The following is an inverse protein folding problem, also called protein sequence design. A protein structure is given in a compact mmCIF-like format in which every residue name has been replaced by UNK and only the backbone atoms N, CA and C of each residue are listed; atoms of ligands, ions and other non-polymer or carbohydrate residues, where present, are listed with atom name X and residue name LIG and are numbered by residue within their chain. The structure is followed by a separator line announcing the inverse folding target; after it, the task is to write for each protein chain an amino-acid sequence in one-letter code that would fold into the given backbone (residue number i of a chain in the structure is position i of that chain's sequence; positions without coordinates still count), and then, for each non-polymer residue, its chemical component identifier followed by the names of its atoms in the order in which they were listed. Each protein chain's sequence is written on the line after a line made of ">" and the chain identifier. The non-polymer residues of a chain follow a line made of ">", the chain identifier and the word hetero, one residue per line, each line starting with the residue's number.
data_IF_315118286431
#
_entry.id   IF_315118286431
#
_cell.length_a   1.000
_cell.length_b   1.000
_cell.length_c   1.000
_cell.angle_alpha   90.00
_cell.angle_beta   90.00
_cell.angle_gamma   90.00
#
_symmetry.space_group_name_H-M   'P 1'
#
loop_
_entity.id
_entity.type
_entity.pdbx_description
1 polymer ?
#
# COMPACT_ATOMS: atom_id res chain seq x y z
N UNK A 1 -8.02 10.19 26.82
CA UNK A 1 -8.66 11.45 25.81
C UNK A 1 -9.21 12.64 26.86
N UNK A 2 -8.87 13.93 25.98
CA UNK A 2 -9.47 15.16 26.49
C UNK A 2 -11.07 15.34 25.65
N UNK A 3 -11.94 16.37 26.50
CA UNK A 3 -12.76 17.01 26.28
C UNK A 3 -13.63 16.38 24.87
N UNK A 4 -12.40 17.29 23.54
CA UNK A 4 -12.69 17.20 22.76
C UNK A 4 -12.37 16.07 21.81
N UNK A 5 -11.57 15.04 22.25
CA UNK A 5 -12.14 13.78 21.74
C UNK A 5 -12.96 13.17 22.01
N UNK A 6 -13.26 13.29 23.41
CA UNK A 6 -14.79 12.42 23.85
C UNK A 6 -15.89 12.70 23.29
N UNK A 7 -15.91 14.38 23.02
CA UNK A 7 -17.02 14.26 22.02
C UNK A 7 -17.30 14.07 20.20
N UNK A 8 -15.70 14.19 20.05
CA UNK A 8 -15.50 13.88 18.59
C UNK A 8 -16.07 12.64 18.40
N UNK A 9 -15.28 11.62 19.32
CA UNK A 9 -15.69 10.40 19.32
C UNK A 9 -16.80 9.39 19.95
N UNK A 10 -17.77 10.17 20.61
CA UNK A 10 -19.00 10.11 21.23
C UNK A 10 -20.15 8.70 20.92
N UNK A 11 -20.12 9.37 19.41
CA UNK A 11 -21.12 8.31 18.56
C UNK A 11 -20.55 6.50 18.13
N UNK A 12 -19.31 6.44 18.51
CA UNK A 12 -18.08 5.50 17.88
C UNK A 12 -17.72 4.79 19.92
N UNK A 13 -17.89 5.74 20.85
CA UNK A 13 -18.04 4.83 21.68
C UNK A 13 -19.01 4.17 22.47
N UNK A 14 -20.35 5.03 22.01
CA UNK A 14 -21.93 4.28 22.19
C UNK A 14 -21.71 2.52 21.93
N UNK A 15 -21.26 2.65 20.91
CA UNK A 15 -20.92 1.23 20.26
C UNK A 15 -19.84 0.14 21.06
N UNK A 16 -20.94 -0.68 21.75
CA UNK A 16 -20.56 -1.17 23.10
C UNK A 16 -19.41 -2.23 22.76
N UNK A 17 -19.01 -2.88 21.70
CA UNK A 17 -18.24 -3.46 21.57
C UNK A 17 -16.38 -2.77 21.52
N UNK A 18 -16.94 -1.35 20.96
CA UNK A 18 -16.01 -0.49 20.80
C UNK A 18 -15.74 0.22 22.63
N UNK A 19 -16.52 0.81 23.34
CA UNK A 19 -16.86 1.72 24.25
C UNK A 19 -15.83 2.60 24.36
N UNK A 20 -15.46 2.80 25.97
CA UNK A 20 -14.41 3.91 26.26
C UNK A 20 -13.22 3.10 25.97
N UNK A 21 -13.03 2.38 26.26
CA UNK A 21 -11.71 1.25 26.77
C UNK A 21 -11.22 0.97 25.18
N UNK A 22 -11.97 0.64 24.23
CA UNK A 22 -11.79 0.06 22.70
C UNK A 22 -11.43 1.37 21.98
N UNK A 23 -11.89 2.60 22.34
CA UNK A 23 -11.87 3.59 21.87
C UNK A 23 -10.30 4.52 22.92
N UNK A 24 -9.77 4.14 23.59
CA UNK A 24 -8.49 4.30 24.20
C UNK A 24 -7.31 3.33 23.86
N UNK A 25 -8.09 2.28 23.32
CA UNK A 25 -7.09 1.21 22.37
C UNK A 25 -6.74 1.63 20.89
N UNK A 26 -7.53 2.33 20.02
CA UNK A 26 -7.67 2.94 19.13
C UNK A 26 -6.46 3.91 19.44
N UNK A 27 -6.64 5.10 20.01
CA UNK A 27 -5.61 5.64 20.29
C UNK A 27 -4.64 5.58 20.35
N UNK A 28 -4.38 4.57 21.13
CA UNK A 28 -2.28 3.63 20.82
C UNK A 28 -2.08 2.83 20.08
N UNK A 29 -3.11 2.59 19.20
CA UNK A 29 -2.57 1.70 18.16
C UNK A 29 -1.95 2.44 16.92
N UNK A 30 -0.70 1.60 16.72
CA UNK A 30 -0.49 1.78 15.06
C UNK A 30 -0.46 1.03 14.21
N UNK A 31 -1.18 1.60 13.18
CA UNK A 31 -1.34 0.57 12.26
C UNK A 31 -0.65 1.49 10.58
N UNK A 32 -0.33 0.01 10.10
CA UNK A 32 0.45 0.77 8.47
C UNK A 32 -0.73 0.42 7.21
N UNK A 33 -0.49 1.11 6.62
CA UNK A 33 -1.39 0.83 5.31
C UNK A 33 -0.27 0.99 3.95
N UNK A 34 -0.46 -0.33 3.58
CA UNK A 34 0.57 -0.52 2.39
C UNK A 34 -0.45 -0.15 0.77
N UNK A 35 0.82 0.62 0.22
CA UNK A 35 -0.61 1.05 -0.80
C UNK A 35 -1.53 1.86 -0.48
N UNK A 36 -1.25 3.32 -0.99
CA UNK A 36 -2.29 4.81 -1.15
C UNK A 36 -2.95 4.82 -2.05
N UNK A 37 -3.04 3.68 -2.95
CA UNK A 37 -4.19 3.43 -4.22
C UNK A 37 -5.71 3.59 -3.46
N UNK A 38 -6.39 2.75 -4.22
CA UNK A 38 -7.63 2.96 -4.37
C UNK A 38 -8.17 2.78 -3.06
N UNK A 39 -7.89 1.32 -2.38
CA UNK A 39 -8.15 0.91 -1.19
C UNK A 39 -7.87 1.34 -0.25
N UNK A 40 -6.65 1.98 -0.13
CA UNK A 40 -5.53 2.19 0.86
C UNK A 40 -6.24 4.03 1.24
N UNK A 41 -6.45 4.55 0.47
CA UNK A 41 -7.27 5.80 0.55
C UNK A 41 -8.43 5.55 1.04
N UNK A 42 -9.15 4.99 1.25
CA UNK A 42 -10.39 4.67 2.34
C UNK A 42 -10.11 4.08 3.17
N UNK A 43 -9.15 2.88 3.19
CA UNK A 43 -8.67 2.55 4.92
C UNK A 43 -8.32 3.41 5.73
N UNK A 44 -7.09 4.11 5.34
CA UNK A 44 -6.80 5.58 5.65
C UNK A 44 -7.68 6.24 6.36
N UNK A 45 -8.57 6.66 5.53
CA UNK A 45 -9.96 7.54 6.10
C UNK A 45 -10.61 7.30 7.15
N UNK A 46 -10.83 5.84 6.99
CA UNK A 46 -11.11 5.10 8.16
C UNK A 46 -10.37 4.98 8.97
N UNK A 47 -9.87 4.54 9.51
CA UNK A 47 -8.09 4.50 10.23
C UNK A 47 -8.56 5.83 11.25
N UNK A 48 -8.10 7.20 10.70
CA UNK A 48 -8.15 8.47 11.31
C UNK A 48 -9.22 8.84 11.78
N UNK A 49 -10.10 8.90 11.22
CA UNK A 49 -11.87 8.78 11.53
C UNK A 49 -12.39 8.33 12.58
N UNK A 50 -11.95 6.80 12.63
CA UNK A 50 -12.15 6.46 14.12
C UNK A 50 -10.55 6.39 15.57
N UNK A 51 -9.91 7.10 15.09
CA UNK A 51 -8.67 8.10 16.04
C UNK A 51 -7.82 7.06 16.36
N UNK A 52 -7.44 6.17 15.64
CA UNK A 52 -6.35 5.23 15.33
C UNK A 52 -4.97 6.65 15.74
N UNK A 53 -4.06 6.65 16.75
CA UNK A 53 -3.16 6.64 17.23
C UNK A 53 -1.91 7.20 16.35
N UNK A 54 -1.60 6.70 15.68
CA UNK A 54 -0.79 6.07 14.69
C UNK A 54 -1.06 5.87 13.26
N UNK A 55 -0.74 6.34 12.15
CA UNK A 55 -0.76 5.93 10.99
C UNK A 55 -0.07 6.09 9.64
N UNK A 56 0.71 5.23 9.26
CA UNK A 56 2.25 5.15 8.34
C UNK A 56 1.56 4.51 7.08
N UNK A 57 1.45 5.68 6.15
CA UNK A 57 1.15 5.45 4.77
C UNK A 57 2.53 4.98 3.97
N UNK A 58 2.64 4.14 3.52
CA UNK A 58 3.69 3.67 2.17
C UNK A 58 3.26 3.54 0.63
N UNK A 59 3.58 4.49 0.11
CA UNK A 59 3.46 4.38 -1.16
C UNK A 59 4.39 5.24 -1.80
N UNK A 60 5.03 4.73 -2.71
CA UNK A 60 5.69 5.46 -4.06
C UNK A 60 5.06 5.98 -4.92
N UNK A 61 4.02 5.51 -5.43
CA UNK A 61 3.21 6.30 -6.75
C UNK A 61 3.06 8.07 -6.65
N UNK A 62 2.33 8.75 -7.34
CA UNK A 62 1.98 9.85 -7.63
C UNK A 62 0.75 10.07 -7.66
N UNK A 63 -0.09 11.01 -6.98
CA UNK A 63 -1.47 11.19 -7.71
C UNK A 63 -1.64 11.60 -9.14
N UNK A 64 -2.34 10.39 -9.92
CA UNK A 64 -2.67 11.10 -11.09
C UNK A 64 -3.91 11.16 -11.51
N UNK A 65 -4.59 11.81 -12.43
CA UNK A 65 -5.81 12.87 -13.29
C UNK A 65 -7.02 11.16 -13.32
N UNK A 66 -5.89 10.33 -13.89
CA UNK A 66 -6.79 8.86 -14.38
C UNK A 66 -7.18 8.02 -13.05
N UNK A 67 -6.28 8.18 -11.78
CA UNK A 67 -6.69 7.49 -10.48
C UNK A 67 -7.87 8.30 -10.38
N UNK A 68 -8.36 9.51 -10.39
CA UNK A 68 -8.84 10.22 -9.52
C UNK A 68 -10.41 9.47 -9.64
N UNK A 69 -11.13 8.61 -9.89
CA UNK A 69 -12.40 8.42 -10.31
C UNK A 69 -12.17 6.98 -9.22
N UNK A 70 -10.87 6.58 -8.57
CA UNK A 70 -11.42 5.12 -7.72
C UNK A 70 -10.42 5.88 -6.18
N UNK A 71 -9.74 6.57 -6.41
CA UNK A 71 -9.43 7.44 -4.96
C UNK A 71 -9.19 8.08 -4.07
N UNK A 72 -10.50 8.25 -3.45
CA UNK A 72 -10.98 9.32 -2.96
C UNK A 72 -10.02 10.63 -1.99
N UNK A 73 -9.10 9.92 -1.32
CA UNK A 73 -8.25 11.20 -1.07
C UNK A 73 -8.15 12.21 -1.61
N UNK A 74 -7.51 11.98 -3.09
CA UNK A 74 -6.87 13.04 -3.74
C UNK A 74 -8.13 14.21 -4.93
N UNK A 75 -7.25 15.10 -5.60
CA UNK A 75 -8.24 15.77 -6.07
C UNK A 75 -7.27 16.21 -7.12
N UNK A 76 -7.68 17.40 -8.36
CA UNK A 76 -7.37 17.60 -9.35
C UNK A 76 -6.45 18.56 -8.83
N UNK A 77 -5.86 19.38 -7.81
CA UNK A 77 -4.80 20.17 -7.71
C UNK A 77 -4.03 18.74 -6.90
N UNK A 78 -4.18 17.63 -6.52
CA UNK A 78 -2.70 16.76 -6.25
C UNK A 78 -1.96 16.36 -7.51
N UNK A 79 -3.26 16.29 -8.43
CA UNK A 79 -2.62 15.81 -9.66
C UNK A 79 -1.98 16.24 -10.41
N UNK A 80 -2.81 17.62 -10.55
CA UNK A 80 -1.79 18.56 -11.21
C UNK A 80 -0.46 18.75 -11.01
N UNK A 81 -0.14 18.56 -9.36
CA UNK A 81 0.87 19.23 -8.98
C UNK A 81 1.91 17.99 -8.42
N UNK A 82 1.56 16.31 -9.43
CA UNK A 82 1.73 15.22 -8.84
C UNK A 82 2.67 15.39 -7.68
N UNK A 83 1.80 15.25 -6.25
CA UNK A 83 2.22 14.84 -5.44
C UNK A 83 2.23 13.15 -4.61
N UNK A 84 3.33 13.46 -4.41
CA UNK A 84 3.59 11.54 -3.43
C UNK A 84 2.13 11.32 -3.19
N UNK A 85 1.62 10.36 -3.17
CA UNK A 85 -0.01 9.44 -2.52
C UNK A 85 0.48 9.67 -1.09
N UNK A 86 1.69 9.16 -0.82
CA UNK A 86 1.44 9.55 0.50
C UNK A 86 1.82 10.84 1.29
N UNK A 87 2.11 11.40 0.74
CA UNK A 87 2.41 13.02 1.43
C UNK A 87 0.75 13.92 1.29
N UNK A 88 0.19 13.49 -0.21
CA UNK A 88 -0.59 14.22 -0.45
C UNK A 88 -2.00 13.32 0.77
N UNK A 89 -1.98 11.99 1.08
CA UNK A 89 -2.84 11.77 1.76
C UNK A 89 -2.58 11.92 3.29
N UNK A 90 -1.52 12.35 3.49
CA UNK A 90 -1.46 12.28 5.06
C UNK A 90 -1.67 14.33 4.99
N UNK A 91 -1.74 14.89 4.46
CA UNK A 91 -1.86 16.38 4.52
C UNK A 91 -3.54 16.26 5.02
N UNK A 92 -4.14 15.26 3.63
CA UNK A 92 -5.57 15.48 3.86
C UNK A 92 -6.33 14.99 4.91
N UNK A 93 -5.47 13.81 5.08
CA UNK A 93 -6.16 13.49 6.82
C UNK A 93 -5.58 14.00 7.91
N UNK A 94 -4.50 14.53 7.96
CA UNK A 94 -4.62 15.87 8.73
C UNK A 94 -5.22 16.88 9.33
N UNK A 95 -5.44 17.45 7.84
CA UNK A 95 -7.02 17.46 8.06
C UNK A 95 -8.37 17.72 8.60
N UNK A 96 -8.52 16.16 8.78
CA UNK A 96 -10.14 15.39 9.55
C UNK A 96 -9.42 15.32 10.40
N UNK A 97 -8.56 14.72 11.16
CA UNK A 97 -7.87 14.87 12.36
C UNK A 97 -6.75 14.69 12.97
N UNK A 98 -6.29 16.03 13.77
CA UNK A 98 -4.65 16.66 13.65
C UNK A 98 -4.20 15.74 14.99
N UNK A 99 -5.11 15.41 15.68
CA UNK A 99 -4.62 14.08 17.13
C UNK A 99 -3.70 12.98 16.83
N UNK A 100 -4.47 12.66 15.28
CA UNK A 100 -3.33 11.38 14.82
C UNK A 100 -2.10 11.74 14.25
N UNK A 101 -0.99 10.58 14.77
CA UNK A 101 0.16 10.63 14.16
C UNK A 101 0.16 10.07 12.84
N UNK A 102 0.50 11.14 11.81
CA UNK A 102 0.85 10.24 10.48
C UNK A 102 2.46 10.70 9.84
N UNK A 103 2.49 9.18 9.31
CA UNK A 103 3.53 9.13 9.13
C UNK A 103 4.13 8.62 7.37
N UNK A 104 4.19 9.65 6.90
CA UNK A 104 3.91 9.19 5.22
C UNK A 104 5.38 8.83 4.43
N UNK A 105 5.27 7.46 3.69
CA UNK A 105 6.90 6.77 3.47
C UNK A 105 6.66 6.85 1.62
N UNK A 106 7.23 8.06 1.59
CA UNK A 106 7.54 7.82 -0.11
C UNK A 106 8.61 6.92 -0.45
N UNK A 107 7.75 5.87 -0.36
CA UNK A 107 8.73 4.12 -0.75
C UNK A 107 7.80 3.02 -1.14
N UNK A 108 8.63 2.47 -1.84
CA UNK A 108 7.66 1.23 -1.72
C UNK A 108 8.20 -0.02 -1.05
N UNK A 109 7.36 -1.00 -0.64
CA UNK A 109 7.66 -2.21 0.39
C UNK A 109 8.47 -3.11 -0.25
N UNK A 110 9.39 -3.60 0.12
CA UNK A 110 10.71 -4.54 -0.43
C UNK A 110 11.28 -4.77 0.28
N UNK A 111 12.37 -5.94 0.21
CA UNK A 111 13.09 -7.34 1.45
C UNK A 111 13.72 -6.16 2.59
N UNK A 112 14.24 -4.91 2.02
CA UNK A 112 15.29 -4.37 2.97
C UNK A 112 14.59 -3.66 3.67
N UNK A 113 13.93 -3.08 3.20
CA UNK A 113 12.66 -2.08 4.38
C UNK A 113 11.84 -2.37 5.59
N UNK A 114 11.11 -3.71 4.98
CA UNK A 114 10.18 -4.38 5.09
C UNK A 114 9.96 -4.19 6.73
N UNK A 115 10.54 -5.02 6.75
CA UNK A 115 10.75 -4.64 8.81
C UNK A 115 10.87 -3.37 9.83
N UNK A 116 11.66 -2.99 8.82
CA UNK A 116 11.79 -1.15 9.16
C UNK A 116 10.43 -0.85 9.66
N UNK A 117 9.90 -0.71 8.34
CA UNK A 117 8.43 -0.32 8.04
C UNK A 117 7.15 -0.63 8.57
N UNK A 118 7.16 -2.23 8.85
CA UNK A 118 6.33 -2.89 9.50
C UNK A 118 6.62 -3.56 10.69
N UNK A 119 7.57 -3.48 11.14
CA UNK A 119 7.78 -4.55 12.65
C UNK A 119 6.94 -3.25 13.83
N UNK A 120 7.33 -2.47 13.81
CA UNK A 120 6.67 -1.54 14.64
C UNK A 120 5.28 -1.19 14.77
N UNK A 121 4.24 -1.80 13.92
CA UNK A 121 3.43 -1.57 14.38
C UNK A 121 2.09 -2.79 14.71
N UNK A 122 0.70 -2.56 15.23
CA UNK A 122 0.14 -3.56 15.70
C UNK A 122 -1.08 -4.23 14.88
N UNK A 123 -0.82 -3.43 13.61
CA UNK A 123 -1.97 -4.20 12.38
C UNK A 123 -1.16 -3.46 11.10
N UNK A 124 -1.17 -4.44 9.95
CA UNK A 124 -1.03 -3.80 8.79
C UNK A 124 -2.67 -4.26 8.13
N UNK A 125 -2.66 -2.99 6.73
CA UNK A 125 -3.88 -2.90 6.21
C UNK A 125 -3.68 -3.09 4.40
N UNK A 126 -3.56 -4.01 3.59
CA UNK A 126 -3.55 -4.02 2.51
C UNK A 126 -4.19 -3.21 1.16
N UNK A 127 -3.90 -2.20 1.12
CA UNK A 127 -4.29 -0.97 0.15
C UNK A 127 -3.59 -1.57 -1.63
N UNK A 128 -2.72 -2.94 -1.77
CA UNK A 128 -1.64 -3.23 -2.90
C UNK A 128 -2.47 -3.92 -3.91
N UNK A 129 -1.77 -3.38 -4.92
CA UNK A 129 -2.31 -4.56 -6.30
C UNK A 129 -1.28 -5.26 -6.63
N UNK A 130 -0.25 -5.67 -5.73
CA UNK A 130 1.10 -6.52 -6.47
C UNK A 130 0.69 -7.69 -5.47
N UNK A 131 1.15 -8.66 -6.39
CA UNK A 131 1.36 -9.96 -5.64
C UNK A 131 2.37 -10.21 -5.06
N UNK A 132 3.81 -9.77 -5.38
CA UNK A 132 4.97 -9.83 -4.46
C UNK A 132 5.05 -9.41 -3.35
N UNK A 133 4.69 -8.22 -3.05
CA UNK A 133 4.20 -7.26 -1.57
C UNK A 133 3.59 -7.92 -1.28
N UNK A 134 2.42 -8.55 -1.58
CA UNK A 134 1.91 -9.48 -0.55
C UNK A 134 2.42 -10.29 0.11
N UNK A 135 3.45 -11.18 -0.79
CA UNK A 135 4.08 -12.52 -0.19
C UNK A 135 5.52 -11.69 1.12
N UNK A 136 5.54 -10.88 0.55
CA UNK A 136 6.44 -10.00 1.50
C UNK A 136 5.99 -9.22 2.59
N UNK A 137 4.32 -9.24 3.04
CA UNK A 137 3.59 -8.72 4.04
C UNK A 137 3.57 -9.98 4.63
N UNK A 138 3.24 -11.08 4.03
CA UNK A 138 3.12 -12.17 4.78
C UNK A 138 4.24 -12.63 5.40
N UNK A 139 5.18 -12.80 4.59
CA UNK A 139 6.35 -12.98 5.52
C UNK A 139 6.78 -11.99 7.02
N UNK A 140 6.58 -11.19 7.04
CA UNK A 140 6.55 -10.07 7.49
C UNK A 140 5.71 -10.04 8.82
N UNK A 141 4.75 -10.41 8.67
CA UNK A 141 3.37 -10.53 9.29
C UNK A 141 3.38 -12.02 9.65
N UNK A 142 4.25 -12.72 9.52
CA UNK A 142 4.47 -14.54 10.11
C UNK A 142 5.62 -14.06 11.21
N UNK A 143 6.49 -13.54 11.11
CA UNK A 143 7.74 -13.46 11.39
C UNK A 143 7.46 -12.49 12.55
N UNK A 144 7.10 -11.28 12.67
CA UNK A 144 6.68 -10.61 13.23
C UNK A 144 5.40 -10.99 14.52
N UNK A 145 4.28 -11.75 14.02
CA UNK A 145 3.50 -11.96 14.78
C UNK A 145 2.05 -11.10 14.24
N UNK A 146 2.56 -9.92 13.11
CA UNK A 146 1.80 -8.93 12.80
C UNK A 146 0.69 -9.32 12.24
N UNK A 147 -0.45 -8.78 12.74
CA UNK A 147 -1.65 -9.41 11.57
C UNK A 147 -1.67 -8.62 10.67
N UNK A 148 -2.25 -9.31 9.64
CA UNK A 148 -2.64 -8.37 8.54
C UNK A 148 -3.94 -8.80 7.66
N UNK A 149 -4.95 -7.80 7.30
CA UNK A 149 -5.93 -7.82 6.62
C UNK A 149 -5.29 -7.56 5.02
N UNK A 150 -5.99 -8.70 4.79
CA UNK A 150 -5.44 -8.67 3.00
C UNK A 150 -7.09 -8.28 2.21
N UNK A 151 -6.81 -7.74 1.36
CA UNK A 151 -7.75 -6.92 0.20
C UNK A 151 -7.00 -6.77 -1.22
N UNK A 152 -8.42 -7.18 -2.17
CA UNK A 152 -8.06 -7.44 -3.78
C UNK A 152 -9.44 -6.61 -4.39
N UNK A 153 -9.73 -5.99 -5.60
CA UNK A 153 -10.37 -5.56 -5.91
C UNK A 153 -9.82 -5.76 -7.77
N UNK A 154 -11.33 -5.75 -8.73
CA UNK A 154 -10.95 -5.99 -10.07
C UNK A 154 -12.09 -6.03 -10.78
N UNK A 155 -12.74 -5.08 -11.31
CA UNK A 155 -13.69 -4.73 -12.09
C UNK A 155 -14.93 -4.80 -11.07
N UNK A 156 -15.86 -5.58 -11.31
CA UNK A 156 -16.95 -4.86 -9.82
C UNK A 156 -17.21 -6.10 -8.58
N UNK A 157 -15.45 -6.78 -8.76
CA UNK A 157 -15.65 -7.89 -8.13
C UNK A 157 -14.24 -7.74 -7.19
N UNK A 158 -14.39 -8.19 -5.58
CA UNK A 158 -12.85 -7.95 -4.98
C UNK A 158 -13.15 -8.92 -3.28
N UNK A 159 -12.76 -9.00 -2.68
CA UNK A 159 -12.02 -9.93 -1.78
C UNK A 159 -11.33 -9.53 -0.41
N UNK A 160 -11.63 -9.74 0.61
CA UNK A 160 -10.74 -9.67 1.58
C UNK A 160 -10.56 -10.83 2.82
N UNK A 161 -9.49 -10.97 3.47
CA UNK A 161 -9.26 -11.80 4.18
C UNK A 161 -8.66 -11.52 5.62
N UNK A 162 -8.75 -11.77 6.97
CA UNK A 162 -7.73 -11.84 7.96
C UNK A 162 -6.90 -12.71 8.18
N UNK A 163 -5.67 -12.26 8.15
CA UNK A 163 -4.38 -12.89 8.62
C UNK A 163 -3.57 -12.92 9.84
N UNK A 164 -3.98 -13.49 11.07
CA UNK A 164 -3.00 -13.60 12.16
C UNK A 164 -2.82 -14.30 12.56
N UNK A 165 -1.41 -14.98 12.21
CA UNK A 165 -0.47 -15.84 12.47
C UNK A 165 -0.29 -15.76 14.06
N UNK A 166 0.26 -17.34 14.65
CA UNK A 166 -0.11 -18.52 14.59
C UNK A 166 -1.59 -18.73 14.80
N UNK A 167 -2.71 -17.89 14.94
CA UNK A 167 -4.03 -18.04 15.27
C UNK A 167 -4.69 -18.53 13.71
N UNK A 168 -3.93 -17.89 12.99
CA UNK A 168 -5.04 -18.80 11.08
C UNK A 168 -4.36 -19.18 10.59
N UNK A 169 -4.33 -19.98 9.26
CA UNK A 169 -3.36 -19.70 8.54
C UNK A 169 -2.83 -18.21 7.99
N UNK A 170 -1.45 -18.68 7.05
CA UNK A 170 -1.21 -17.09 6.70
C UNK A 170 -1.42 -17.32 5.01
N UNK A 171 -1.29 -15.96 4.40
CA UNK A 171 -1.65 -16.17 3.24
C UNK A 171 -1.21 -17.11 2.21
N UNK A 172 0.20 -17.75 2.27
CA UNK A 172 0.50 -18.87 1.43
C UNK A 172 -0.07 -20.20 1.97
N UNK A 173 -0.90 -20.53 3.15
CA UNK A 173 -1.53 -21.50 2.88
C UNK A 173 -2.40 -21.46 2.51
N UNK A 174 -3.14 -20.31 1.58
CA UNK A 174 -4.63 -20.04 0.84
C UNK A 174 -4.01 -20.37 -0.99
N UNK A 175 -2.74 -19.40 -0.69
CA UNK A 175 -2.17 -18.81 -2.21
C UNK A 175 -0.67 -19.29 -2.21
N UNK A 176 -0.21 -20.86 -2.27
CA UNK A 176 0.82 -20.82 -2.58
C UNK A 176 2.02 -20.60 -3.06
N UNK A 177 1.43 -20.19 -4.25
CA UNK A 177 2.68 -19.35 -5.14
C UNK A 177 1.89 -18.35 -6.01
N UNK A 178 3.04 -17.51 -6.58
CA UNK A 178 2.30 -16.33 -6.81
C UNK A 178 1.57 -16.59 -8.22
N UNK A 179 0.47 -16.52 -8.85
CA UNK A 179 -0.35 -17.04 -9.66
C UNK A 179 1.02 -16.71 -11.03
N UNK A 180 0.72 -17.21 -12.20
CA UNK A 180 2.13 -17.58 -13.13
C UNK A 180 0.82 -16.48 -14.39
N UNK A 181 1.79 -15.61 -14.74
CA UNK A 181 0.72 -14.64 -15.73
C UNK A 181 0.91 -13.28 -15.21
N UNK A 182 0.28 -12.03 -15.63
CA UNK A 182 0.15 -10.80 -15.12
C UNK A 182 -1.40 -10.82 -14.23
N UNK A 183 -1.86 -11.73 -14.48
CA UNK A 183 -2.97 -11.73 -13.43
C UNK A 183 -4.15 -10.83 -13.73
N UNK A 184 -5.09 -10.44 -13.38
CA UNK A 184 -5.98 -9.43 -13.47
C UNK A 184 -5.67 -8.34 -12.82
N UNK A 185 -5.63 -7.06 -13.17
CA UNK A 185 -5.42 -6.02 -12.60
C UNK A 185 -5.76 -4.86 -13.00
N UNK A 186 -6.42 -3.86 -11.93
CA UNK A 186 -7.14 -2.32 -12.45
C UNK A 186 -7.27 -1.51 -13.81
N UNK A 187 -5.86 -1.72 -14.41
CA UNK A 187 -5.23 -1.25 -15.42
C UNK A 187 -5.33 -2.14 -16.94
N UNK A 188 -5.67 -3.53 -16.64
CA UNK A 188 -6.27 -4.45 -17.66
C UNK A 188 -7.65 -4.90 -17.83
N UNK A 189 -8.23 -4.88 -16.26
CA UNK A 189 -10.00 -5.32 -16.45
C UNK A 189 -10.67 -4.08 -16.54
N UNK A 190 -10.06 -2.89 -15.75
CA UNK A 190 -11.23 -2.03 -15.18
C UNK A 190 -10.96 -1.96 -13.87
N UNK A 191 -11.74 -1.26 -13.01
CA UNK A 191 -12.40 -1.50 -11.68
C UNK A 191 -13.26 0.05 -11.71
N UNK A 192 -14.37 0.04 -10.59
CA UNK A 192 -15.03 0.50 -10.18
C UNK A 192 -15.19 1.23 -8.62
N UNK A 193 -15.32 2.08 -8.41
CA UNK A 193 -15.23 2.80 -7.17
C UNK A 193 -15.89 2.08 -5.91
N UNK A 194 -17.01 1.64 -5.97
CA UNK A 194 -17.93 1.08 -5.13
C UNK A 194 -17.35 -0.30 -4.69
N UNK A 195 -17.13 -1.10 -5.38
CA UNK A 195 -16.21 -2.19 -5.15
C UNK A 195 -15.05 -1.69 -4.21
N UNK A 196 -13.98 -0.82 -4.42
CA UNK A 196 -12.96 -0.41 -3.36
C UNK A 196 -13.75 -0.34 -2.13
N UNK A 197 -14.63 0.68 -2.18
CA UNK A 197 -15.14 1.34 -0.89
C UNK A 197 -15.69 0.10 -0.34
N UNK A 198 -16.55 -1.18 -0.65
CA UNK A 198 -16.93 -2.09 0.30
C UNK A 198 -15.54 -3.06 0.57
N UNK A 199 -14.83 -3.53 -0.26
CA UNK A 199 -13.94 -4.14 0.47
C UNK A 199 -13.15 -3.34 1.69
N UNK A 200 -12.60 -2.23 1.53
CA UNK A 200 -11.92 -1.36 2.14
C UNK A 200 -12.46 -1.33 3.26
N UNK A 201 -13.62 -1.08 3.37
CA UNK A 201 -15.05 -0.95 4.40
C UNK A 201 -14.97 -1.96 5.41
N UNK A 202 -15.29 -3.47 4.70
CA UNK A 202 -14.63 -4.52 5.36
C UNK A 202 -13.77 -4.66 5.77
N UNK A 203 -12.79 -4.50 5.33
CA UNK A 203 -10.73 -4.68 6.03
C UNK A 203 -11.37 -3.59 7.07
N UNK A 204 -11.67 -2.46 7.14
CA UNK A 204 -11.82 -1.22 8.08
C UNK A 204 -12.44 -1.79 9.46
N UNK A 205 -13.75 -2.43 9.02
CA UNK A 205 -14.34 -2.90 10.32
C UNK A 205 -13.19 -3.63 11.29
N UNK A 206 -12.57 -5.19 10.32
CA UNK A 206 -11.71 -6.45 11.11
C UNK A 206 -10.92 -5.17 11.83
N UNK A 207 -10.10 -4.39 11.28
CA UNK A 207 -9.23 -3.77 11.73
C UNK A 207 -9.64 -3.43 13.17
N UNK A 208 -10.88 -2.49 13.03
CA UNK A 208 -11.19 -1.74 14.67
C UNK A 208 -11.47 -3.17 15.72
N UNK A 209 -12.21 -4.46 15.28
CA UNK A 209 -11.77 -5.92 16.05
C UNK A 209 -10.57 -6.27 16.75
N UNK A 210 -9.70 -6.33 15.64
CA UNK A 210 -8.34 -6.37 16.23
C UNK A 210 -8.25 -5.41 16.81
N UNK A 211 -7.87 -3.94 16.83
CA UNK A 211 -7.48 -2.83 17.53
C UNK A 211 -8.23 -2.31 18.98
N UNK A 212 -9.10 -2.80 18.89
CA UNK A 212 -10.43 -2.52 20.13
C UNK A 212 -10.53 -4.08 21.18
N UNK A 213 -9.45 -5.06 20.74
CA UNK A 213 -9.39 -6.54 21.15
C UNK A 213 -10.67 -7.31 21.44
N UNK A 214 -11.58 -7.39 20.21
CA UNK A 214 -12.81 -8.24 20.15
C UNK A 214 -12.35 -8.87 19.01
N UNK A 215 -11.10 -10.05 19.32
CA UNK A 215 -10.63 -11.15 18.41
C UNK A 215 -11.11 -12.09 18.09
N UNK A 216 -12.41 -12.69 19.43
CA UNK A 216 -12.88 -13.50 18.69
C UNK A 216 -14.09 -13.58 18.07
N UNK A 217 -14.44 -11.81 17.56
CA UNK A 217 -15.36 -11.87 16.62
C UNK A 217 -15.05 -11.28 15.38
N UNK A 218 -13.34 -11.54 15.08
CA UNK A 218 -12.95 -11.62 14.33
C UNK A 218 -13.26 -12.54 12.92
N UNK A 219 -13.52 -12.21 11.77
CA UNK A 219 -14.20 -13.25 10.23
C UNK A 219 -12.98 -13.94 10.05
N UNK A 220 -13.32 -15.61 10.41
CA UNK A 220 -12.58 -16.71 9.77
C UNK A 220 -12.70 -16.45 8.26
N UNK A 221 -13.72 -15.95 7.65
CA UNK A 221 -13.62 -16.29 6.33
C UNK A 221 -12.87 -15.51 5.30
N UNK A 222 -11.86 -16.13 3.93
CA UNK A 222 -11.95 -15.56 2.76
C UNK A 222 -13.61 -14.95 2.43
N UNK A 223 -13.60 -13.69 2.00
CA UNK A 223 -14.74 -13.29 1.61
C UNK A 223 -14.57 -12.75 0.01
N UNK A 224 -15.71 -12.77 -0.72
CA UNK A 224 -16.04 -12.28 -2.21
C UNK A 224 -16.90 -11.72 -2.33
N UNK A 225 -17.34 -10.54 -2.75
CA UNK A 225 -18.38 -10.25 -3.71
C UNK A 225 -18.59 -9.95 -5.22
N UNK A 226 -19.63 -10.10 -5.97
CA UNK A 226 -19.46 -9.76 -7.16
C UNK A 226 -20.71 -8.80 -7.04
N UNK A 227 -20.39 -7.00 -6.96
CA UNK A 227 -21.38 -6.16 -7.02
C UNK A 227 -22.38 -6.16 -8.08
N UNK A 228 -21.84 -6.55 -9.09
CA UNK A 228 -22.58 -6.49 -10.69
C UNK A 228 -23.61 -7.53 -10.25
N UNK A 229 -23.59 -8.62 -10.29
CA UNK A 229 -24.04 -9.85 -10.14
C UNK A 229 -25.08 -9.89 -8.53
N UNK A 230 -24.37 -8.99 -7.79
CA UNK A 230 -25.53 -9.16 -6.54
C UNK A 230 -24.24 -10.59 -5.56
N UNK A 231 -23.17 -10.90 -5.87
CA UNK A 231 -23.44 -12.33 -5.29
C UNK A 231 -22.23 -12.18 -4.41
N UNK A 232 -22.44 -13.05 -3.10
CA UNK A 232 -21.34 -12.95 -2.11
C UNK A 232 -21.27 -13.89 -1.61
N UNK A 233 -19.81 -14.83 -1.91
CA UNK A 233 -19.49 -16.00 -1.65
C UNK A 233 -18.51 -15.73 -0.17
N UNK A 234 -18.94 -16.89 1.04
CA UNK A 234 -17.75 -16.96 1.99
C UNK A 234 -17.28 -18.19 1.65
N UNK A 235 -15.53 -18.38 2.17
CA UNK A 235 -15.16 -19.54 2.36
C UNK A 235 -14.45 -19.78 3.77
N UNK A 236 -14.64 -20.62 4.24
CA UNK A 236 -13.78 -20.66 5.94
C UNK A 236 -12.45 -20.95 5.61
N UNK A 237 -11.50 -20.29 6.10
CA UNK A 237 -10.15 -20.88 5.94
C UNK A 237 -9.40 -20.90 7.35
N UNK A 238 -10.62 -21.63 8.34
CA UNK A 238 -9.77 -21.71 9.73
C UNK A 238 -9.63 -23.09 9.91
N UNK A 239 -9.90 -23.76 8.98
CA UNK A 239 -8.77 -25.11 8.63
C UNK A 239 -7.90 -24.89 8.06
N UNK A 240 -7.42 -24.27 7.11
CA UNK A 240 -6.44 -23.63 5.98
C UNK A 240 -5.26 -24.08 6.32
N UNK A 241 -4.41 -23.63 7.82
CA UNK A 241 -3.56 -23.81 8.21
C UNK A 241 -2.73 -25.43 7.37
N UNK A 242 -1.89 -25.09 6.94
CA UNK A 242 -0.61 -26.49 6.84
C UNK A 242 0.73 -26.32 7.73
N UNK A 243 0.61 -27.21 7.99
CA UNK A 243 2.05 -27.88 8.93
C UNK A 243 3.30 -27.63 7.91
N UNK A 244 3.12 -27.89 6.74
CA UNK A 244 4.67 -28.03 5.86
C UNK A 244 4.61 -26.53 4.89
N UNK A 245 3.25 -25.35 5.30
CA UNK A 245 3.75 -24.29 5.17
C UNK A 245 5.12 -23.44 4.86
N UNK A 246 5.86 -22.98 4.12
CA UNK A 246 7.51 -22.75 4.26
C UNK A 246 7.67 -21.20 4.99
N UNK A 247 6.08 -20.43 4.84
CA UNK A 247 5.93 -19.42 5.83
C UNK A 247 5.99 -19.76 6.84
N UNK A 248 4.75 -19.99 7.71
CA UNK A 248 4.04 -20.09 8.67
C UNK A 248 4.33 -21.08 9.42
N UNK A 249 4.97 -22.72 8.96
CA UNK A 249 5.15 -23.93 9.37
C UNK A 249 6.72 -24.22 9.79
N UNK A 250 7.24 -23.99 8.44
CA UNK A 250 8.71 -24.08 8.30
C UNK A 250 9.55 -22.47 8.35
N UNK A 251 8.95 -21.68 8.98
CA UNK A 251 9.59 -20.14 9.40
C UNK A 251 10.58 -19.87 8.09
N UNK A 252 10.08 -20.12 6.54
CA UNK A 252 11.10 -19.40 5.85
C UNK A 252 10.60 -18.54 5.40
N UNK A 253 10.72 -16.91 4.79
CA UNK A 253 10.63 -16.20 5.09
C UNK A 253 11.35 -15.63 3.32
N UNK A 254 11.10 -16.26 2.18
CA UNK A 254 11.66 -16.48 0.72
C UNK A 254 11.82 -15.01 0.80
N UNK A 255 10.29 -14.35 0.43
CA UNK A 255 10.52 -12.65 0.28
C UNK A 255 10.85 -11.83 0.84
N UNK A 256 11.51 -11.93 2.21
CA UNK A 256 11.58 -11.26 3.42
C UNK A 256 13.15 -11.25 3.32
N UNK A 257 14.14 -12.60 2.95
CA UNK A 257 15.21 -13.10 3.18
C UNK A 257 16.07 -13.20 2.01
N UNK A 258 15.47 -12.38 0.82
CA UNK A 258 16.21 -12.60 -0.52
C UNK A 258 17.33 -11.64 0.06
N UNK A 259 18.27 -12.45 -0.30
CA UNK A 259 19.53 -12.07 0.04
C UNK A 259 20.65 -11.31 -1.26
N UNK A 260 20.25 -11.33 -2.04
CA UNK A 260 20.99 -10.77 -3.86
C UNK A 260 20.03 -10.06 -4.33
N UNK A 261 19.99 -9.29 -3.94
CA UNK A 261 19.94 -8.11 -5.04
C UNK A 261 21.09 -7.22 -5.07
N UNK A 262 22.42 -7.28 -5.08
CA UNK A 262 22.82 -6.38 -5.32
C UNK A 262 23.35 -5.70 -6.35
N UNK A 263 21.99 -6.04 -7.61
CA UNK A 263 22.13 -4.98 -8.73
C UNK A 263 20.53 -4.42 -8.51
N UNK A 264 20.58 -2.99 -9.34
CA UNK A 264 19.24 -2.41 -9.39
C UNK A 264 17.83 -3.10 -9.84
N UNK A 265 17.10 -3.15 -8.68
CA UNK A 265 15.45 -3.88 -9.20
C UNK A 265 15.17 -3.08 -10.58
N UNK A 266 14.47 -4.00 -11.50
CA UNK A 266 13.53 -3.36 -12.56
C UNK A 266 12.33 -4.29 -12.39
N UNK A 267 11.02 -2.72 -12.29
CA UNK A 267 9.95 -3.71 -12.05
C UNK A 267 9.20 -2.66 -13.55
N UNK A 268 8.43 -3.74 -14.31
CA UNK A 268 7.65 -3.16 -15.35
C UNK A 268 5.81 -3.19 -14.50
N UNK A 269 5.48 -1.49 -14.61
CA UNK A 269 4.68 -1.08 -13.74
C UNK A 269 3.40 -1.42 -15.19
N UNK A 270 2.43 -2.86 -14.94
CA UNK A 270 1.18 -3.39 -15.36
C UNK A 270 0.63 -1.61 -16.08
N UNK A 271 -0.10 -1.86 -17.13
CA UNK A 271 -0.84 -1.07 -17.81
C UNK A 271 -0.63 0.57 -17.66
N UNK A 272 0.85 0.79 -17.61
CA UNK A 272 1.34 2.72 -17.81
C UNK A 272 2.52 2.74 -18.39
N UNK A 273 2.84 1.69 -19.48
CA UNK A 273 4.24 1.61 -20.13
C UNK A 273 5.32 2.23 -19.71
N UNK A 274 5.44 1.61 -18.46
CA UNK A 274 6.45 2.10 -17.40
C UNK A 274 7.59 1.02 -16.59
N UNK A 275 8.87 1.80 -16.64
CA UNK A 275 10.24 0.37 -16.45
C UNK A 275 10.17 1.27 -15.16
N UNK A 276 10.40 0.96 -13.79
CA UNK A 276 11.32 1.39 -12.50
C UNK A 276 12.25 0.63 -12.66
N UNK A 277 13.24 1.65 -12.07
CA UNK A 277 14.38 1.23 -12.07
C UNK A 277 14.69 2.03 -10.32
N UNK A 278 14.99 1.33 -9.18
CA UNK A 278 15.52 1.12 -7.93
C UNK A 278 16.79 0.55 -7.85
N UNK A 279 17.79 1.61 -7.07
CA UNK A 279 19.01 1.83 -6.77
C UNK A 279 19.57 0.76 -5.72
N UNK A 280 19.85 -0.45 -6.32
CA UNK A 280 20.80 -1.77 -4.69
C UNK A 280 21.19 -0.57 -3.79
N UNK A 281 21.19 0.32 -3.80
CA UNK A 281 21.63 0.99 -2.42
C UNK A 281 21.17 2.35 -2.65
N UNK A 282 20.26 2.87 -2.02
CA UNK A 282 20.22 4.26 -1.93
C UNK A 282 21.24 5.33 -2.09
N UNK A 283 20.92 6.34 -3.40
CA UNK A 283 21.57 7.36 -3.83
C UNK A 283 20.91 8.41 -3.27
N UNK A 284 21.94 9.83 -2.97
CA UNK A 284 21.36 10.89 -2.78
C UNK A 284 21.58 12.16 -4.08
N UNK A 285 20.35 12.17 -5.03
CA UNK A 285 20.86 12.72 -6.01
C UNK A 285 20.37 14.32 -5.61
N UNK A 286 21.48 15.56 -6.10
CA UNK A 286 20.97 16.72 -6.34
C UNK A 286 19.96 16.73 -7.42
N UNK A 287 18.38 16.58 -7.11
CA UNK A 287 17.65 17.39 -8.18
C UNK A 287 17.91 18.45 -9.13
N UNK A 288 18.27 19.40 -7.91
CA UNK A 288 18.52 21.31 -8.78
C UNK A 288 19.88 20.57 -9.64
N UNK A 289 20.90 20.32 -9.22
CA UNK A 289 21.90 20.24 -10.31
C UNK A 289 21.52 19.02 -11.37
N UNK A 290 21.01 18.51 -11.31
CA UNK A 290 20.74 17.72 -12.22
C UNK A 290 19.37 18.23 -13.81
N UNK A 291 18.60 18.93 -12.43
CA UNK A 291 17.61 19.69 -13.19
C UNK A 291 18.16 20.53 -14.37
N UNK A 292 19.64 21.66 -13.99
CA UNK A 292 20.14 22.64 -14.43
C UNK A 292 20.46 21.60 -15.79
N UNK A 293 21.33 20.34 -15.87
CA UNK A 293 22.07 19.37 -16.65
C UNK A 293 20.83 18.98 -17.72
N UNK A 294 19.89 18.53 -17.19
CA UNK A 294 18.72 17.97 -18.14
C UNK A 294 17.85 18.88 -19.12
N UNK A 295 17.92 20.38 -18.88
CA UNK A 295 16.56 21.21 -19.19
C UNK A 295 18.02 21.78 -20.43
N UNK A 296 19.11 21.60 -20.57
CA UNK A 296 19.41 21.69 -22.08
C UNK A 296 19.45 20.71 -23.48
N UNK A 297 18.40 19.64 -22.85
CA UNK A 297 18.08 18.64 -23.63
C UNK A 297 16.72 18.28 -23.88
N UNK A 298 16.10 18.86 -22.82
CA UNK A 298 14.61 18.62 -23.13
C UNK A 298 13.50 19.60 -21.95
N UNK A 299 12.16 18.93 -21.71
CA UNK A 299 11.15 19.68 -20.73
C UNK A 299 12.01 19.31 -19.41
N UNK A 300 12.04 20.26 -18.80
CA UNK A 300 12.20 19.69 -17.13
C UNK A 300 10.83 20.23 -16.14
N UNK A 301 10.25 19.40 -15.67
CA UNK A 301 9.46 20.21 -14.78
C UNK A 301 10.30 19.67 -13.15
N UNK A 302 10.44 20.52 -11.50
CA UNK A 302 10.50 19.40 -10.41
C UNK A 302 10.43 20.47 -9.57
N UNK A 303 9.80 19.65 -8.80
CA UNK A 303 8.87 19.67 -7.35
C UNK A 303 10.21 19.56 -6.04
N UNK A 304 9.78 19.53 -4.99
CA UNK A 304 10.92 19.15 -3.77
C UNK A 304 10.76 17.65 -3.82
N UNK A 305 10.10 16.50 -4.32
CA UNK A 305 10.16 14.97 -4.58
C UNK A 305 10.47 14.66 -5.29
N UNK A 306 10.40 15.66 -6.64
CA UNK A 306 11.11 14.49 -8.25
C UNK A 306 11.54 15.43 -8.98
N UNK A 307 12.60 15.17 -9.84
CA UNK A 307 12.66 15.52 -10.95
C UNK A 307 11.68 15.04 -12.09
N UNK A 308 10.79 15.99 -12.91
CA UNK A 308 10.38 15.09 -14.32
C UNK A 308 11.29 15.59 -15.55
N UNK A 309 11.68 14.96 -16.61
CA UNK A 309 12.19 15.06 -17.71
C UNK A 309 11.53 14.38 -18.63
N UNK A 310 11.36 15.10 -19.45
CA UNK A 310 10.49 14.57 -21.20
C UNK A 310 11.48 14.76 -21.68
N UNK A 311 11.63 13.68 -22.65
CA UNK A 311 12.41 13.44 -24.13
C UNK A 311 11.62 12.77 -25.07
N UNK A 312 10.87 13.10 -26.29
CA UNK A 312 9.77 12.48 -26.81
C UNK A 312 10.39 10.99 -27.13
N UNK A 313 9.81 10.11 -27.57
CA UNK A 313 8.59 9.81 -26.86
C UNK A 313 8.13 9.42 -25.15
N UNK A 314 9.46 9.56 -24.44
CA UNK A 314 10.08 8.98 -23.43
C UNK A 314 9.54 10.01 -22.09
N UNK A 315 9.48 9.68 -21.00
CA UNK A 315 9.41 10.69 -19.69
C UNK A 315 10.22 9.67 -18.67
N UNK A 316 11.07 10.59 -18.37
CA UNK A 316 11.82 10.46 -16.85
C UNK A 316 11.29 10.47 -15.16
N UNK A 317 11.07 10.34 -14.67
CA UNK A 317 10.70 10.46 -13.26
C UNK A 317 11.68 10.32 -12.15
N UNK A 318 12.68 11.21 -11.85
CA UNK A 318 13.79 11.03 -11.12
C UNK A 318 13.08 11.25 -9.69
N UNK A 319 13.71 10.75 -8.47
CA UNK A 319 13.56 10.38 -7.25
C UNK A 319 15.22 11.12 -6.60
N UNK A 320 14.90 12.08 -5.50
CA UNK A 320 16.27 12.30 -4.91
C UNK A 320 17.11 11.34 -4.34
N UNK A 321 16.30 9.85 -3.76
CA UNK A 321 17.14 8.45 -3.62
C UNK A 321 17.78 7.51 -4.24
N UNK A 322 17.54 8.22 -5.69
CA UNK A 322 18.42 7.22 -7.15
C UNK A 322 16.99 6.64 -7.61
N UNK A 323 15.93 6.13 -7.28
CA UNK A 323 15.11 5.55 -8.00
C UNK A 323 14.65 6.50 -9.43
N UNK A 324 14.17 5.87 -10.27
CA UNK A 324 13.81 6.58 -11.21
C UNK A 324 12.70 5.46 -12.49
N UNK A 325 11.26 6.05 -12.47
CA UNK A 325 10.35 5.46 -13.55
C UNK A 325 10.48 6.07 -14.92
N UNK A 326 10.77 5.53 -16.15
CA UNK A 326 10.98 5.37 -17.17
C UNK A 326 9.44 5.58 -17.97
N UNK A 327 8.85 6.03 -18.03
CA UNK A 327 8.03 6.17 -19.09
C UNK A 327 8.11 6.21 -20.33
N UNK A 328 6.93 5.69 -21.28
CA UNK A 328 7.09 5.33 -22.67
C UNK A 328 7.62 4.18 -23.06
N UNK A 329 7.85 3.13 -22.22
CA UNK A 329 8.38 2.02 -22.41
C UNK A 329 7.89 0.68 -21.39
N UNK A 330 8.17 -0.76 -22.36
CA UNK A 330 7.86 -2.03 -20.83
C UNK A 330 9.30 -2.41 -21.22
N UNK A 331 10.14 -2.26 -21.66
CA UNK A 331 11.20 -3.18 -22.40
C UNK A 331 12.36 -2.05 -21.42
N UNK A 332 12.67 -3.19 -20.63
CA UNK A 332 14.24 -2.88 -19.22
C UNK A 332 15.36 -2.68 -19.90
N UNK A 333 15.26 -2.80 -21.06
CA UNK A 333 16.62 -2.94 -21.50
C UNK A 333 16.71 -0.96 -22.44
N UNK A 334 15.48 -0.23 -22.91
CA UNK A 334 15.48 0.85 -23.20
C UNK A 334 15.45 1.60 -22.02
N UNK A 335 15.02 1.17 -21.01
CA UNK A 335 15.02 2.09 -19.74
C UNK A 335 16.19 2.02 -18.77
N UNK A 336 17.43 1.20 -18.94
CA UNK A 336 18.67 1.11 -18.79
C UNK A 336 19.33 2.11 -19.38
N UNK A 337 18.95 1.77 -21.05
CA UNK A 337 19.94 3.03 -21.64
C UNK A 337 19.71 4.47 -21.48
N UNK A 338 18.07 4.48 -21.11
CA UNK A 338 17.55 5.47 -20.93
C UNK A 338 18.31 6.62 -19.39
N UNK A 339 18.43 5.39 -18.39
CA UNK A 339 18.48 6.03 -17.10
C UNK A 339 20.05 6.30 -17.17
N UNK A 340 21.07 5.30 -17.70
CA UNK A 340 22.36 4.95 -18.26
C UNK A 340 22.81 6.79 -18.17
N UNK A 341 22.14 7.05 -19.86
CA UNK A 341 22.26 8.21 -20.38
C UNK A 341 21.90 9.59 -19.62
N UNK A 342 21.05 9.72 -19.14
CA UNK A 342 20.32 10.72 -18.46
C UNK A 342 20.61 11.11 -16.98
N UNK A 343 20.62 10.00 -16.17
CA UNK A 343 20.84 9.80 -14.67
C UNK A 343 22.03 9.34 -14.02
N UNK A 344 22.41 8.78 -15.41
CA UNK A 344 23.78 7.86 -14.95
C UNK A 344 24.73 9.16 -14.75
N UNK A 345 26.08 8.95 -13.88
CA UNK A 345 27.04 9.67 -14.03
C UNK A 345 27.72 9.46 -15.19
#
# INVERSE_FOLDING_TARGET
>A
MDKRDLERYSRQILFKPIGLEGQERLRRGRVAVVGMGALGSVLANHMVRAGIGFLRLIDRDFVEESNLQRQMLYDESDARQHLPKAVAAAAKLSAIDSSVTLDAVVDDLHAFNAEQYLGDVDLILDGTDNFHTRYLINDVSVKHRIPWIYGGAVGARGMFAVFQPPETPCYRCLFPHIPGGRGETCDTVGVIGPIIHLIASCQAAEALKLLTGAVRERNPQLEQFDLWHHEHVQIDISAGKHENCPACGQGIYAFLEQSDQHEDAYTTLCGRDTVQIAPAQPRSLDLEELSKRLAAIGRVERNPFLLRFTVDPYTLVIFPDGRVLVQGTQEIAVAKTLHAKYVGS
#
